data_IF_855565836612
#
_entry.id   IF_855565836612
#
_cell.length_a   1.000
_cell.length_b   1.000
_cell.length_c   1.000
_cell.angle_alpha   90.00
_cell.angle_beta   90.00
_cell.angle_gamma   90.00
#
_symmetry.space_group_name_H-M   'P 1'
#
loop_
_entity.id
_entity.type
_entity.pdbx_description
1 polymer ?
#
# COMPACT_ATOMS: atom_id res chain seq x y z
N UNK A 1 5.22 -30.85 46.73
CA UNK A 1 5.71 -29.29 46.60
C UNK A 1 6.65 -28.89 45.64
N UNK A 2 7.77 -29.90 45.62
CA UNK A 2 9.27 -29.65 44.62
C UNK A 2 8.95 -29.97 43.37
N UNK A 3 8.13 -30.83 42.98
CA UNK A 3 7.55 -31.20 41.34
C UNK A 3 7.00 -30.09 40.48
N UNK A 4 5.97 -29.39 41.11
CA UNK A 4 5.11 -27.97 40.37
C UNK A 4 5.88 -26.75 40.12
N UNK A 5 7.12 -26.80 41.29
CA UNK A 5 8.24 -25.50 40.76
C UNK A 5 8.64 -25.55 39.18
N UNK A 6 9.30 -27.05 39.05
CA UNK A 6 10.26 -27.16 37.87
C UNK A 6 9.51 -27.09 36.80
N UNK A 7 8.21 -27.45 37.11
CA UNK A 7 7.03 -27.40 35.22
C UNK A 7 7.12 -25.65 35.58
N UNK A 8 6.65 -24.97 36.17
CA UNK A 8 7.03 -23.30 36.17
C UNK A 8 8.09 -23.05 35.14
N UNK A 9 8.90 -23.20 35.86
CA UNK A 9 10.10 -22.85 35.80
C UNK A 9 10.41 -23.04 33.82
N UNK A 10 9.81 -24.37 33.85
CA UNK A 10 10.10 -24.76 32.37
C UNK A 10 9.52 -24.68 31.51
N UNK A 11 8.28 -23.82 31.96
CA UNK A 11 7.23 -23.13 31.09
C UNK A 11 7.55 -21.58 30.66
N UNK A 12 8.02 -20.51 32.00
CA UNK A 12 8.86 -19.89 31.98
C UNK A 12 10.29 -19.58 31.03
N UNK A 13 10.70 -20.78 31.29
CA UNK A 13 12.08 -20.75 29.85
C UNK A 13 11.32 -21.04 28.89
N UNK A 14 10.25 -21.64 28.23
CA UNK A 14 10.33 -22.29 27.02
C UNK A 14 9.28 -20.90 26.65
N UNK A 15 8.39 -20.17 27.29
CA UNK A 15 7.93 -18.88 26.49
C UNK A 15 8.75 -17.38 26.39
N UNK A 16 10.34 -17.63 27.13
CA UNK A 16 11.37 -17.10 26.97
C UNK A 16 11.97 -17.40 25.53
N UNK A 17 11.92 -18.29 25.14
CA UNK A 17 12.86 -18.88 23.97
C UNK A 17 12.06 -18.68 22.48
N UNK A 18 10.52 -18.11 23.43
CA UNK A 18 9.78 -17.92 21.74
C UNK A 18 10.29 -16.46 21.64
N UNK A 19 9.93 -15.94 22.53
CA UNK A 19 10.38 -14.38 22.74
C UNK A 19 11.47 -13.88 22.48
N UNK A 20 12.63 -14.88 22.31
CA UNK A 20 14.30 -14.91 22.07
C UNK A 20 14.19 -14.76 20.15
N UNK A 21 13.19 -15.50 19.46
CA UNK A 21 13.88 -15.73 17.87
C UNK A 21 12.75 -14.49 17.31
N UNK A 22 11.99 -13.78 17.92
CA UNK A 22 11.59 -12.56 17.19
C UNK A 22 13.13 -10.99 16.99
N UNK A 23 13.63 -10.78 18.14
CA UNK A 23 14.70 -9.83 18.55
C UNK A 23 16.15 -10.16 17.70
N UNK A 24 16.33 -11.85 17.28
CA UNK A 24 17.81 -12.23 16.74
C UNK A 24 17.03 -12.26 15.30
N UNK A 25 16.15 -12.69 14.52
CA UNK A 25 15.59 -12.46 13.49
C UNK A 25 15.38 -10.73 12.55
N UNK A 26 14.98 -9.59 13.80
CA UNK A 26 14.95 -8.76 12.91
C UNK A 26 16.64 -8.09 12.89
N UNK A 27 17.10 -8.24 14.14
CA UNK A 27 19.12 -7.94 14.07
C UNK A 27 19.62 -8.12 12.72
N UNK A 28 19.43 -9.88 12.32
CA UNK A 28 20.09 -10.58 11.28
C UNK A 28 19.39 -9.75 9.63
N UNK A 29 17.79 -9.67 9.63
CA UNK A 29 17.56 -9.30 8.65
C UNK A 29 17.74 -7.42 8.42
N UNK A 30 17.75 -6.67 9.38
CA UNK A 30 18.57 -5.36 9.65
C UNK A 30 19.93 -5.42 9.29
N UNK A 31 20.43 -6.27 9.26
CA UNK A 31 22.19 -6.72 8.51
C UNK A 31 22.38 -7.06 7.50
N UNK A 32 21.59 -7.94 7.10
CA UNK A 32 21.36 -8.43 5.50
C UNK A 32 20.68 -7.10 4.57
N UNK A 33 19.92 -6.17 5.32
CA UNK A 33 19.32 -5.12 4.83
C UNK A 33 20.88 -4.00 4.41
N UNK A 34 21.84 -3.57 5.62
CA UNK A 34 22.54 -3.01 5.62
C UNK A 34 23.69 -3.47 4.60
N UNK A 35 23.91 -4.59 4.35
CA UNK A 35 25.10 -4.93 3.39
C UNK A 35 24.20 -4.11 2.00
N UNK A 36 23.23 -3.95 1.38
CA UNK A 36 22.87 -3.40 0.44
C UNK A 36 23.09 -1.50 0.36
N UNK A 37 23.15 -1.07 1.71
CA UNK A 37 23.40 0.35 2.11
C UNK A 37 24.47 1.07 1.85
N UNK A 38 25.11 2.23 1.45
CA UNK A 38 23.37 2.81 0.50
C UNK A 38 23.42 2.82 -0.72
N UNK A 39 21.74 3.18 -0.81
CA UNK A 39 20.83 2.77 -2.23
C UNK A 39 20.75 3.91 -2.41
N UNK A 40 20.91 4.20 -3.75
CA UNK A 40 20.40 5.33 -4.47
C UNK A 40 19.09 5.47 -5.01
N UNK A 41 18.37 6.55 -4.66
CA UNK A 41 17.02 6.42 -4.73
C UNK A 41 16.91 7.74 -6.75
N UNK A 42 17.79 8.06 -7.45
CA UNK A 42 18.26 8.73 -8.19
C UNK A 42 18.33 10.37 -7.70
N UNK A 43 17.76 10.89 -8.53
CA UNK A 43 17.64 12.61 -7.52
C UNK A 43 17.06 12.73 -6.51
N UNK A 44 16.44 11.70 -6.20
CA UNK A 44 15.46 12.56 -4.61
C UNK A 44 16.45 12.24 -3.69
N UNK A 45 17.25 10.95 -3.42
CA UNK A 45 18.34 11.19 -2.52
C UNK A 45 18.95 10.09 -2.09
N UNK A 46 18.80 9.54 -1.13
CA UNK A 46 19.44 7.89 -0.93
C UNK A 46 18.77 7.21 0.81
N UNK A 47 18.72 5.82 0.36
CA UNK A 47 18.30 4.84 1.64
C UNK A 47 19.88 4.80 2.14
N UNK A 48 19.61 5.39 3.48
CA UNK A 48 21.38 5.02 4.16
C UNK A 48 21.51 3.87 4.65
N UNK A 49 20.51 3.30 5.92
CA UNK A 49 20.94 2.29 6.52
C UNK A 49 20.06 1.90 7.37
N UNK A 50 19.78 0.97 7.89
CA UNK A 50 18.62 0.80 9.15
C UNK A 50 19.17 0.17 10.49
N UNK A 51 18.49 0.50 11.22
CA UNK A 51 18.79 -0.33 12.87
C UNK A 51 17.68 -0.61 13.16
N UNK A 52 17.70 -1.48 14.36
CA UNK A 52 17.25 -2.59 15.06
C UNK A 52 17.18 -1.71 16.43
N UNK A 53 16.43 -1.06 17.74
CA UNK A 53 16.74 -1.03 18.95
C UNK A 53 15.40 -0.89 19.52
N UNK A 54 15.41 -0.79 20.84
CA UNK A 54 14.30 -0.75 21.80
C UNK A 54 12.51 -1.47 20.69
N UNK A 55 12.55 -2.64 20.51
CA UNK A 55 11.71 -2.92 19.33
C UNK A 55 10.96 -2.06 18.30
N UNK A 56 11.98 -1.65 17.64
CA UNK A 56 11.47 -0.58 16.29
C UNK A 56 12.60 -0.90 15.56
N UNK A 57 12.64 -1.09 14.33
CA UNK A 57 13.29 -0.92 13.09
C UNK A 57 13.14 0.31 12.93
N UNK A 58 14.32 1.29 12.32
CA UNK A 58 14.17 2.50 11.53
C UNK A 58 15.22 2.43 10.18
N UNK A 59 14.34 3.45 9.55
CA UNK A 59 14.88 3.02 7.91
C UNK A 59 15.30 4.46 7.83
N UNK A 60 16.41 4.85 7.81
CA UNK A 60 17.17 6.24 7.48
C UNK A 60 17.47 6.99 6.07
N UNK A 61 17.07 7.81 5.63
CA UNK A 61 16.77 8.66 4.15
C UNK A 61 17.72 10.08 4.50
N UNK A 62 18.59 10.13 3.33
CA UNK A 62 19.19 11.64 2.88
C UNK A 62 18.51 11.74 1.81
N UNK A 63 17.60 12.87 1.98
CA UNK A 63 17.39 13.72 0.58
C UNK A 63 17.70 15.06 0.16
N UNK A 64 17.83 16.14 -0.78
CA UNK A 64 18.56 17.13 -1.24
C UNK A 64 17.19 17.76 -0.86
N UNK A 65 17.43 18.87 -0.01
CA UNK A 65 16.35 19.84 0.75
C UNK A 65 14.97 20.35 -0.66
N UNK A 66 15.86 20.48 -1.96
CA UNK A 66 15.25 20.78 -3.02
C UNK A 66 13.75 19.99 -3.50
N UNK A 67 14.10 18.65 -3.14
CA UNK A 67 13.08 17.94 -3.29
C UNK A 67 12.27 17.33 -2.18
N UNK A 68 12.02 17.63 -0.90
CA UNK A 68 11.51 17.62 -0.05
C UNK A 68 11.09 18.87 0.68
N UNK A 69 9.71 19.23 1.09
CA UNK A 69 8.99 19.90 1.98
C UNK A 69 8.63 19.58 3.14
N UNK A 70 9.39 19.59 4.14
CA UNK A 70 9.24 19.31 5.17
C UNK A 70 8.18 19.82 6.15
N UNK A 71 8.22 21.11 5.85
CA UNK A 71 7.17 21.78 6.32
C UNK A 71 5.57 21.42 5.87
N UNK A 72 5.16 21.02 4.64
CA UNK A 72 4.24 20.95 4.17
C UNK A 72 4.00 19.34 4.66
N UNK A 73 4.89 18.38 4.95
CA UNK A 73 4.80 17.49 5.81
C UNK A 73 4.15 17.61 7.05
N UNK A 74 4.69 18.20 7.87
CA UNK A 74 4.39 18.93 9.02
C UNK A 74 2.55 18.86 9.06
N UNK A 75 2.48 19.85 8.26
CA UNK A 75 1.05 20.33 8.23
C UNK A 75 0.72 19.83 7.97
N UNK A 76 0.59 18.59 7.19
CA UNK A 76 -0.47 17.53 6.26
C UNK A 76 0.15 16.22 6.95
N UNK A 77 0.59 16.09 8.06
CA UNK A 77 0.82 14.83 9.07
C UNK A 77 0.34 13.44 8.90
N UNK A 78 -1.18 13.40 8.92
CA UNK A 78 -1.92 12.51 9.09
C UNK A 78 -2.17 11.89 7.59
N UNK A 79 -1.90 12.58 6.23
CA UNK A 79 -1.75 12.25 5.02
C UNK A 79 -0.54 11.80 4.75
N UNK A 80 0.06 12.07 4.74
CA UNK A 80 1.09 11.73 4.42
C UNK A 80 1.75 10.52 5.55
N UNK A 81 1.78 10.36 6.84
CA UNK A 81 1.40 9.19 7.21
C UNK A 81 1.11 8.06 6.95
N UNK A 82 -0.06 8.41 6.39
CA UNK A 82 -0.92 6.76 5.64
C UNK A 82 -0.43 6.38 4.54
N UNK A 83 -0.07 7.68 3.43
CA UNK A 83 0.39 7.33 2.34
C UNK A 83 1.95 6.47 2.60
N UNK A 84 3.09 7.08 3.69
CA UNK A 84 4.33 5.84 3.72
C UNK A 84 3.81 5.00 4.24
N UNK A 85 3.13 4.64 5.32
CA UNK A 85 2.50 3.67 5.82
C UNK A 85 2.06 2.12 4.43
N UNK A 86 1.11 3.21 3.63
CA UNK A 86 0.60 2.27 2.41
C UNK A 86 1.55 1.85 1.90
N UNK A 87 2.76 2.44 1.51
CA UNK A 87 4.18 2.49 0.33
C UNK A 87 4.81 1.18 1.10
N UNK A 88 4.81 1.55 2.29
CA UNK A 88 5.82 0.01 3.12
C UNK A 88 5.28 -0.86 3.29
N UNK A 89 3.46 -0.98 3.30
CA UNK A 89 3.00 -2.19 4.25
C UNK A 89 2.75 -3.08 2.75
N UNK A 90 2.75 -2.17 1.80
CA UNK A 90 2.52 -2.79 0.18
C UNK A 90 3.55 -2.74 -0.99
N UNK A 91 4.66 -3.10 -0.21
CA UNK A 91 6.05 -2.73 -1.59
C UNK A 91 6.20 -3.71 -1.83
N UNK A 92 6.85 -3.89 -3.08
CA UNK A 92 6.68 -5.13 -4.14
C UNK A 92 7.97 -5.24 -4.19
N UNK A 93 9.12 -4.78 -3.57
CA UNK A 93 10.64 -5.23 -3.31
C UNK A 93 10.90 -6.07 -2.39
N UNK A 94 11.33 -7.21 -3.29
CA UNK A 94 11.70 -8.51 -2.17
C UNK A 94 12.18 -8.16 -0.81
N UNK A 95 13.41 -7.44 -0.66
CA UNK A 95 13.65 -7.59 1.05
C UNK A 95 12.95 -6.31 1.25
N UNK A 96 12.54 -5.04 0.91
CA UNK A 96 11.05 -4.44 2.31
C UNK A 96 10.02 -5.69 1.92
N UNK A 97 9.37 -6.60 1.39
CA UNK A 97 8.62 -7.31 1.93
C UNK A 97 9.32 -8.61 2.96
N UNK A 98 10.22 -8.74 2.76
CA UNK A 98 10.91 -9.38 3.75
C UNK A 98 11.05 -8.93 4.81
N UNK A 99 11.60 -7.49 4.93
CA UNK A 99 11.78 -6.96 6.19
C UNK A 99 10.20 -6.47 6.99
N UNK A 100 9.67 -5.96 6.38
CA UNK A 100 8.00 -5.81 6.41
C UNK A 100 7.40 -7.09 7.62
N UNK A 101 7.51 -8.13 6.61
CA UNK A 101 7.16 -9.66 7.04
C UNK A 101 7.16 -10.05 8.68
N UNK A 102 9.00 -9.63 8.40
CA UNK A 102 9.62 -10.00 10.23
C UNK A 102 9.31 -8.67 11.09
N UNK A 103 8.89 -7.53 10.49
CA UNK A 103 8.80 -6.59 11.54
C UNK A 103 7.15 -6.93 12.33
N UNK A 104 6.34 -7.60 11.03
CA UNK A 104 5.24 -7.79 12.02
C UNK A 104 4.71 -9.17 12.59
N UNK A 105 5.66 -10.57 12.21
CA UNK A 105 5.63 -11.74 12.72
C UNK A 105 6.35 -11.17 14.33
N UNK A 106 7.18 -10.14 14.48
CA UNK A 106 7.87 -10.00 15.41
C UNK A 106 7.21 -9.09 16.65
N UNK A 107 6.03 -8.66 15.81
CA UNK A 107 5.25 -7.29 16.50
C UNK A 107 6.10 -6.43 17.20
N UNK A 108 7.05 -5.69 16.41
CA UNK A 108 8.04 -5.14 16.49
C UNK A 108 7.62 -3.61 15.76
N UNK A 109 7.82 -2.20 15.99
CA UNK A 109 7.27 -0.98 15.53
C UNK A 109 8.44 -0.51 14.06
N UNK A 110 8.16 0.60 13.09
CA UNK A 110 8.91 0.97 12.55
C UNK A 110 8.89 2.45 12.40
N UNK A 111 9.74 2.88 12.52
CA UNK A 111 10.27 4.39 11.91
C UNK A 111 10.67 4.61 10.42
N UNK A 112 10.27 5.68 9.85
CA UNK A 112 10.99 6.25 8.74
C UNK A 112 11.59 7.35 8.91
N UNK A 113 13.13 7.62 9.35
CA UNK A 113 13.83 8.92 9.18
C UNK A 113 14.08 9.17 8.15
N UNK A 114 13.87 10.65 7.53
CA UNK A 114 14.09 11.33 6.39
C UNK A 114 14.69 12.44 6.72
N UNK A 115 16.04 12.44 6.71
CA UNK A 115 16.97 13.65 6.91
C UNK A 115 17.06 14.65 5.15
N UNK A 116 17.14 15.93 5.56
CA UNK A 116 17.54 16.72 5.09
C UNK A 116 19.39 16.61 4.72
N UNK A 117 19.52 16.71 3.67
CA UNK A 117 21.03 17.59 3.24
C UNK A 117 21.93 18.68 4.23
N UNK A 118 20.09 19.33 4.29
CA UNK A 118 21.11 20.77 5.55
C UNK A 118 20.70 20.59 6.59
N UNK A 119 20.39 19.21 7.08
CA UNK A 119 20.29 18.42 8.43
C UNK A 119 19.41 18.92 9.28
N UNK A 120 17.94 19.10 8.35
CA UNK A 120 16.54 19.44 9.20
C UNK A 120 15.93 17.82 8.96
N UNK A 121 14.84 17.42 9.51
CA UNK A 121 14.41 16.19 9.51
C UNK A 121 12.84 15.80 10.37
N UNK A 122 12.40 14.98 9.27
CA UNK A 122 11.08 14.15 10.21
C UNK A 122 10.90 12.99 10.21
N UNK A 123 10.10 12.09 11.30
CA UNK A 123 10.21 10.70 11.93
C UNK A 123 8.76 10.43 11.23
N UNK A 124 8.54 9.45 10.80
CA UNK A 124 7.06 8.40 10.76
C UNK A 124 7.18 7.44 11.68
N UNK A 125 6.02 7.39 12.58
CA UNK A 125 6.16 5.96 13.21
C UNK A 125 4.90 5.15 13.07
N UNK A 126 5.47 3.95 12.85
CA UNK A 126 4.27 3.33 12.64
C UNK A 126 4.20 2.04 13.76
N UNK A 127 3.63 1.19 13.97
CA UNK A 127 3.00 0.66 14.91
C UNK A 127 2.92 -0.59 14.07
N UNK A 128 3.29 -1.84 14.88
CA UNK A 128 3.51 -3.48 14.38
C UNK A 128 1.62 -3.33 13.65
N UNK A 129 0.92 -2.88 14.70
CA UNK A 129 -0.85 -3.10 14.10
C UNK A 129 -1.47 -2.40 12.80
N UNK A 130 -0.92 -0.95 12.93
CA UNK A 130 -1.33 -0.11 11.97
C UNK A 130 -0.32 -0.96 10.10
N UNK A 131 1.17 -1.33 10.42
CA UNK A 131 1.57 -1.76 9.42
C UNK A 131 1.07 -3.67 9.42
N UNK A 132 0.13 -4.49 9.98
CA UNK A 132 -0.68 -5.36 10.13
C UNK A 132 -2.20 -5.09 8.87
N UNK A 133 -2.48 -4.04 9.54
CA UNK A 133 -3.28 -3.17 9.10
C UNK A 133 -3.93 -2.79 7.67
N UNK A 134 -2.75 -2.41 7.16
CA UNK A 134 -2.51 -2.17 6.13
C UNK A 134 -1.82 -2.96 4.58
N UNK A 135 -1.66 -4.01 5.04
CA UNK A 135 -1.61 -4.95 4.38
C UNK A 135 -2.94 -5.93 3.70
N UNK A 136 -2.94 -5.97 2.32
CA UNK A 136 -3.41 -7.04 1.89
C UNK A 136 -3.58 -8.23 1.84
N UNK A 137 -4.72 -8.96 2.27
CA UNK A 137 -4.73 -10.61 1.86
C UNK A 137 -4.52 -10.95 3.70
N UNK A 138 -3.58 -12.06 3.52
CA UNK A 138 -3.97 -12.86 4.84
C UNK A 138 -3.43 -12.58 6.22
N UNK A 139 -3.45 -11.04 6.50
CA UNK A 139 -3.03 -10.34 7.85
C UNK A 139 -3.49 -8.98 7.88
N UNK A 140 -4.07 -8.22 6.88
CA UNK A 140 -4.67 -6.75 6.59
C UNK A 140 -5.94 -6.87 6.26
N UNK A 141 -6.80 -5.71 7.10
CA UNK A 141 -7.83 -5.71 6.53
C UNK A 141 -8.57 -5.42 5.48
N UNK A 142 -9.19 -5.73 4.71
CA UNK A 142 -9.25 -5.32 2.79
C UNK A 142 -9.66 -3.75 3.10
N UNK A 143 -10.60 -3.41 4.04
CA UNK A 143 -11.51 -1.94 3.86
C UNK A 143 -10.22 -1.20 4.16
N UNK A 144 -9.51 -0.93 4.62
CA UNK A 144 -8.51 -0.28 5.72
C UNK A 144 -7.33 0.08 4.00
N UNK A 145 -6.44 -1.27 3.44
CA UNK A 145 -6.31 -1.28 2.19
C UNK A 145 -6.72 -0.46 0.95
N UNK A 146 -8.44 -1.05 0.74
CA UNK A 146 -8.92 -0.10 -0.25
C UNK A 146 -9.35 1.42 -0.28
N UNK A 147 -9.43 1.81 1.06
CA UNK A 147 -9.83 3.66 1.62
C UNK A 147 -8.47 4.42 1.76
N UNK A 148 -7.21 3.60 2.01
CA UNK A 148 -5.77 4.19 1.58
C UNK A 148 -5.17 4.10 -0.27
N UNK A 149 -5.80 3.44 -0.77
CA UNK A 149 -5.69 3.01 -1.97
C UNK A 149 -6.45 4.12 -2.87
N UNK A 150 -7.51 4.69 -2.58
CA UNK A 150 -8.44 5.44 -2.91
C UNK A 150 -8.25 6.76 -2.56
N UNK A 151 -7.47 7.27 -1.10
CA UNK A 151 -7.00 8.53 -0.77
C UNK A 151 -5.87 8.79 -2.23
N UNK A 152 -4.62 7.51 -2.16
CA UNK A 152 -3.42 8.00 -2.94
C UNK A 152 -3.86 8.19 -4.12
N UNK A 153 -4.94 7.48 -4.30
CA UNK A 153 -5.58 7.57 -5.97
C UNK A 153 -5.75 8.89 -6.11
N UNK A 154 -6.33 9.52 -5.24
CA UNK A 154 -7.75 10.65 -5.28
C UNK A 154 -6.23 12.05 -5.30
N UNK A 155 -5.24 11.95 -4.67
CA UNK A 155 -4.20 13.06 -4.65
C UNK A 155 -3.51 13.42 -6.20
N UNK A 156 -3.29 12.56 -6.78
CA UNK A 156 -3.03 12.10 -8.55
C UNK A 156 -4.24 12.61 -9.51
N UNK A 157 -5.32 13.15 -8.91
CA UNK A 157 -6.56 13.00 -10.08
C UNK A 157 -6.74 14.85 -9.99
N UNK A 158 -6.73 14.88 -11.50
CA UNK A 158 -7.44 14.20 -12.49
C UNK A 158 -6.16 14.01 -13.40
N UNK A 159 -6.34 12.69 -13.67
CA UNK A 159 -4.82 12.47 -14.52
C UNK A 159 -5.42 11.52 -15.84
N UNK A 160 -4.87 12.71 -17.23
CA UNK A 160 -5.43 11.94 -18.45
C UNK A 160 -4.70 10.84 -18.66
N UNK A 161 -5.04 9.61 -18.97
CA UNK A 161 -4.59 8.41 -19.23
C UNK A 161 -4.64 8.18 -21.21
N UNK A 162 -4.53 9.57 -21.73
CA UNK A 162 -5.24 9.40 -23.09
C UNK A 162 -6.38 8.97 -24.08
N UNK A 163 -6.28 8.95 -25.34
CA UNK A 163 -7.09 8.91 -25.95
C UNK A 163 -8.66 9.80 -26.01
N UNK A 164 -8.51 10.72 -24.98
CA UNK A 164 -9.94 11.25 -24.97
C UNK A 164 -10.15 10.98 -23.28
N UNK A 165 -9.76 9.81 -22.25
CA UNK A 165 -9.92 9.50 -21.43
C UNK A 165 -9.06 10.45 -20.32
N UNK A 166 -10.25 11.11 -19.43
CA UNK A 166 -9.03 11.37 -17.75
C UNK A 166 -10.06 10.28 -16.84
N UNK A 167 -9.17 9.55 -16.41
CA UNK A 167 -9.00 9.42 -14.84
C UNK A 167 -10.00 10.49 -14.03
N UNK A 168 -10.69 10.76 -13.27
CA UNK A 168 -11.57 11.50 -12.79
C UNK A 168 -11.64 11.73 -11.27
N UNK A 169 -12.18 10.26 -10.77
CA UNK A 169 -12.58 10.01 -9.38
C UNK A 169 -12.14 8.35 -9.34
N UNK A 170 -12.09 8.08 -8.52
CA UNK A 170 -12.68 6.63 -7.47
C UNK A 170 -13.19 6.59 -6.18
N UNK A 171 -14.13 5.71 -5.74
CA UNK A 171 -14.85 5.44 -5.00
C UNK A 171 -14.79 4.06 -4.68
N UNK A 172 -15.33 3.72 -2.89
CA UNK A 172 -15.88 2.52 -2.58
C UNK A 172 -16.78 2.66 -1.51
N UNK A 173 -18.03 1.95 -2.59
CA UNK A 173 -19.02 1.94 -1.43
C UNK A 173 -19.59 0.56 -0.90
N UNK A 174 -20.78 -0.04 -0.43
CA UNK A 174 -21.21 -1.09 0.09
C UNK A 174 -20.95 -2.64 -1.19
N UNK A 175 -21.07 -2.40 -1.94
CA UNK A 175 -21.26 -3.16 -3.29
C UNK A 175 -20.21 -2.91 -4.25
N UNK A 176 -19.42 -1.73 -4.67
CA UNK A 176 -18.49 -2.12 -5.50
C UNK A 176 -17.02 -1.05 -5.16
N UNK A 177 -16.06 -0.92 -5.54
CA UNK A 177 -15.01 -0.07 -5.74
C UNK A 177 -14.65 0.40 -7.55
N UNK A 178 -14.78 1.44 -8.07
CA UNK A 178 -15.54 1.99 -8.65
C UNK A 178 -14.29 3.31 -9.09
N UNK A 179 -13.90 2.96 -10.36
CA UNK A 179 -13.08 3.72 -11.77
C UNK A 179 -13.81 4.90 -11.98
N UNK A 180 -13.84 6.36 -11.87
CA UNK A 180 -14.84 7.23 -13.29
C UNK A 180 -13.50 7.80 -14.24
N UNK A 181 -14.28 8.02 -15.25
CA UNK A 181 -13.89 8.01 -16.15
C UNK A 181 -14.42 9.38 -17.29
N UNK A 182 -13.78 10.70 -17.10
CA UNK A 182 -14.20 11.69 -17.94
C UNK A 182 -13.80 11.38 -19.15
N UNK A 183 -14.86 11.11 -20.53
CA UNK A 183 -14.93 10.67 -21.93
C UNK A 183 -14.53 12.36 -22.50
N UNK A 184 -13.82 11.85 -23.41
CA UNK A 184 -13.76 13.27 -24.73
C UNK A 184 -14.80 12.65 -25.95
N UNK A 185 -16.48 13.23 -26.26
CA UNK A 185 -17.36 12.80 -26.61
C UNK A 185 -17.00 13.01 -28.15
N UNK A 186 -16.10 13.64 -28.91
CA UNK A 186 -15.52 14.11 -30.31
C UNK A 186 -14.51 13.08 -30.46
N UNK A 187 -14.22 12.18 -29.37
CA UNK A 187 -13.44 10.76 -29.45
C UNK A 187 -14.26 9.76 -29.47
N UNK A 188 -15.07 9.45 -27.98
CA UNK A 188 -15.44 8.34 -27.62
C UNK A 188 -16.89 8.39 -27.71
N UNK A 189 -17.78 7.71 -28.47
CA UNK A 189 -19.40 7.55 -28.47
C UNK A 189 -19.85 6.95 -27.19
N UNK A 190 -20.22 7.51 -26.14
CA UNK A 190 -20.69 6.43 -25.25
C UNK A 190 -21.90 5.90 -25.20
N UNK A 191 -22.84 6.31 -25.76
CA UNK A 191 -24.23 4.71 -26.20
C UNK A 191 -23.57 3.59 -26.85
N UNK A 192 -22.46 4.01 -27.59
CA UNK A 192 -21.61 2.83 -28.46
C UNK A 192 -20.76 2.32 -27.37
N UNK A 193 -20.25 2.71 -26.62
CA UNK A 193 -19.42 2.00 -25.51
C UNK A 193 -20.21 1.06 -24.50
N UNK A 194 -21.64 1.43 -23.95
CA UNK A 194 -22.52 0.77 -22.96
C UNK A 194 -23.06 -0.31 -23.90
N UNK A 195 -23.25 -0.07 -25.66
CA UNK A 195 -23.51 -1.27 -25.88
C UNK A 195 -22.66 -2.30 -26.16
N UNK A 196 -20.60 -2.14 -26.31
CA UNK A 196 -20.07 -2.81 -26.23
C UNK A 196 -19.79 -3.74 -24.97
N UNK A 197 -20.32 -2.89 -24.02
CA UNK A 197 -20.12 -3.35 -22.17
C UNK A 197 -21.43 -4.81 -22.21
N UNK A 198 -22.16 -4.85 -23.25
CA UNK A 198 -23.26 -5.36 -23.06
C UNK A 198 -22.89 -6.56 -24.03
N UNK A 199 -22.69 -6.44 -24.94
CA UNK A 199 -22.48 -7.22 -26.52
C UNK A 199 -21.46 -8.16 -26.33
N UNK A 200 -20.04 -7.64 -25.50
CA UNK A 200 -18.56 -8.27 -25.48
C UNK A 200 -18.34 -8.16 -24.08
N UNK A 201 -19.21 -7.99 -23.03
CA UNK A 201 -18.87 -7.78 -21.61
C UNK A 201 -17.43 -8.65 -21.35
N UNK A 202 -17.56 -10.38 -21.59
CA UNK A 202 -16.76 -11.42 -21.37
C UNK A 202 -14.86 -10.91 -21.81
N UNK A 203 -15.00 -10.36 -23.44
CA UNK A 203 -13.99 -10.02 -23.77
C UNK A 203 -13.60 -8.53 -22.86
N UNK A 204 -14.58 -7.43 -22.74
CA UNK A 204 -13.75 -6.41 -21.84
C UNK A 204 -13.26 -6.95 -20.58
N UNK A 205 -13.54 -7.98 -19.77
CA UNK A 205 -13.24 -8.49 -19.11
C UNK A 205 -12.02 -9.08 -18.73
N UNK A 206 -12.25 -9.73 -20.40
CA UNK A 206 -10.48 -10.68 -20.13
C UNK A 206 -9.20 -9.45 -20.35
N UNK A 207 -9.44 -8.22 -20.83
CA UNK A 207 -8.88 -6.95 -21.66
C UNK A 207 -8.25 -6.73 -20.08
N UNK A 208 -8.41 -7.07 -18.95
CA UNK A 208 -7.97 -6.06 -17.70
C UNK A 208 -6.80 -7.12 -17.43
N UNK A 209 -5.65 -5.92 -17.46
CA UNK A 209 -3.89 -6.64 -17.19
C UNK A 209 -4.33 -7.29 -16.10
N UNK A 210 -4.60 -8.74 -15.46
CA UNK A 210 -4.30 -9.28 -14.35
C UNK A 210 -2.62 -9.49 -14.28
N UNK A 211 -2.00 -8.99 -15.21
CA UNK A 211 -0.51 -9.47 -14.93
C UNK A 211 0.70 -8.67 -14.28
N UNK A 212 -0.07 -7.45 -14.24
CA UNK A 212 0.19 -5.81 -13.81
C UNK A 212 0.33 -6.61 -11.96
N UNK A 213 1.25 -6.57 -11.14
CA UNK A 213 1.06 -6.87 -9.73
C UNK A 213 -0.07 -5.88 -9.28
N UNK A 214 0.25 -4.48 -9.47
CA UNK A 214 -0.59 -3.73 -8.47
C UNK A 214 -2.09 -4.03 -8.63
N UNK A 215 -2.36 -4.62 -10.20
CA UNK A 215 -3.81 -4.43 -10.53
C UNK A 215 -3.96 -5.88 -9.61
N UNK A 216 -3.78 -7.06 -10.37
CA UNK A 216 -3.87 -8.20 -9.09
C UNK A 216 -3.94 -8.01 -8.07
N UNK A 217 -3.70 -7.51 -7.52
CA UNK A 217 -3.76 -7.03 -5.94
C UNK A 217 -5.07 -6.20 -5.78
N UNK A 218 -4.89 -5.16 -6.11
CA UNK A 218 -6.31 -4.44 -5.82
C UNK A 218 -7.52 -5.31 -6.33
N UNK A 219 -7.71 -6.16 -7.07
CA UNK A 219 -9.00 -6.75 -7.72
C UNK A 219 -8.92 -8.20 -6.53
N UNK A 220 -7.79 -8.49 -6.12
CA UNK A 220 -7.44 -9.62 -4.92
C UNK A 220 -8.73 -9.06 -3.55
N UNK A 221 -8.07 -7.75 -3.40
CA UNK A 221 -8.71 -6.82 -1.95
C UNK A 221 -9.87 -6.45 -2.67
N UNK A 222 -10.35 -6.39 -3.55
CA UNK A 222 -11.42 -6.30 -3.80
C UNK A 222 -12.71 -7.38 -3.51
N UNK A 223 -12.13 -8.52 -4.20
CA UNK A 223 -12.85 -9.69 -4.01
C UNK A 223 -12.75 -10.16 -2.37
N UNK A 224 -11.70 -10.07 -1.40
CA UNK A 224 -11.42 -9.99 -0.29
C UNK A 224 -12.46 -9.19 0.49
N UNK A 225 -13.47 -8.54 0.51
CA UNK A 225 -13.92 -7.42 0.54
C UNK A 225 -15.31 -8.03 0.41
N UNK A 226 -15.70 -8.51 -0.39
CA UNK A 226 -16.54 -9.15 -0.81
C UNK A 226 -17.57 -8.13 -1.55
N UNK A 227 -17.04 -7.13 -2.61
CA UNK A 227 -17.03 -6.09 -3.31
C UNK A 227 -17.03 -6.80 -4.79
N UNK A 228 -17.94 -6.07 -5.94
CA UNK A 228 -17.36 -6.01 -7.02
C UNK A 228 -16.81 -4.61 -7.48
N UNK A 229 -16.00 -4.92 -8.51
CA UNK A 229 -15.38 -3.81 -9.31
C UNK A 229 -16.00 -3.21 -10.23
N UNK A 230 -15.69 -1.57 -10.63
CA UNK A 230 -16.73 -0.56 -11.64
C UNK A 230 -16.20 0.22 -12.51
N UNK A 231 -16.18 -0.01 -13.29
CA UNK A 231 -15.63 0.95 -14.35
C UNK A 231 -16.99 1.73 -14.80
N UNK A 232 -16.92 3.35 -14.55
CA UNK A 232 -18.22 4.45 -15.20
C UNK A 232 -17.31 5.38 -16.04
N UNK A 233 -17.62 5.40 -17.53
CA UNK A 233 -17.40 6.07 -18.54
C UNK A 233 -18.37 7.59 -18.15
N UNK A 234 -18.35 8.81 -18.27
CA UNK A 234 -18.65 9.90 -18.10
C UNK A 234 -18.41 11.10 -19.13
N UNK A 235 -19.15 11.46 -20.15
CA UNK A 235 -18.93 12.17 -21.25
C UNK A 235 -19.13 13.65 -20.62
N UNK A 236 -18.03 14.16 -20.91
CA UNK A 236 -17.85 16.04 -20.39
C UNK A 236 -18.91 16.25 -21.40
N UNK A 237 -19.61 16.35 -22.34
CA UNK A 237 -20.86 17.66 -22.97
C UNK A 237 -21.67 16.71 -22.15
N UNK A 238 -21.77 15.89 -22.34
CA UNK A 238 -23.33 15.50 -22.41
C UNK A 238 -24.02 14.76 -20.86
N UNK A 239 -23.05 14.39 -20.11
CA UNK A 239 -23.14 13.91 -18.84
C UNK A 239 -23.67 12.29 -19.08
N UNK A 240 -23.67 11.86 -20.25
CA UNK A 240 -24.23 10.14 -20.37
C UNK A 240 -23.01 9.79 -19.58
N UNK A 241 -23.68 8.19 -19.48
CA UNK A 241 -22.56 7.03 -18.57
C UNK A 241 -22.53 5.85 -19.07
N UNK A 242 -21.49 5.04 -19.46
CA UNK A 242 -21.25 3.83 -19.62
C UNK A 242 -20.80 3.18 -18.51
N UNK A 243 -21.45 2.13 -17.89
CA UNK A 243 -20.74 1.32 -16.50
C UNK A 243 -20.65 -0.48 -17.23
N UNK A 244 -19.32 -0.60 -16.84
CA UNK A 244 -19.27 -2.24 -16.65
C UNK A 244 -18.75 -2.10 -15.26
N UNK A 245 -19.68 -3.56 -14.82
CA UNK A 245 -19.54 -4.55 -13.39
C UNK A 245 -18.82 -5.53 -13.30
N UNK A 246 -17.85 -5.81 -12.28
CA UNK A 246 -17.79 -6.98 -12.22
C UNK A 246 -18.33 -7.58 -10.95
N UNK A 247 -18.64 -8.65 -11.19
CA UNK A 247 -18.72 -8.75 -9.24
C UNK A 247 -17.79 -9.82 -8.56
N UNK A 248 -17.89 -9.64 -7.08
CA UNK A 248 -17.57 -10.43 -6.62
C UNK A 248 -16.94 -11.45 -6.46
N UNK A 249 -17.69 -12.36 -7.39
CA UNK A 249 -17.30 -13.88 -7.81
C UNK A 249 -16.66 -13.82 -8.92
N UNK A 250 -16.67 -12.79 -9.68
CA UNK A 250 -16.06 -13.08 -10.86
C UNK A 250 -14.66 -12.67 -11.08
N UNK A 251 -14.18 -11.92 -10.16
CA UNK A 251 -13.24 -11.16 -9.95
C UNK A 251 -11.93 -12.59 -8.98
#
# INVERSE_FOLDING_TARGET
MKQNISRIILLALACAMVSACGPAKLRNIVDEFNKQCPVSLGMIGTMDSASYDANTVSIYYTMPAEYIDLDMIRQNEELFHDNMLATYANSNNESFKKLIDIIVEAGANMDVVLNTTEGDGYTFHFTADEIKGNRPGEDGDPNVFLQNFIENTRMQLPTDIGSGLTLSDVSLDDNYFTYYYECDEDLIDIDLLQQEFTDSREEVISNIDVTDPMIAKLLRTIKESHRGYAMTYIGKTSGKTATITIESREL
#
